data_IF_889030324754
#
_entry.id   IF_889030324754
#
_cell.length_a   1.000
_cell.length_b   1.000
_cell.length_c   1.000
_cell.angle_alpha   90.00
_cell.angle_beta   90.00
_cell.angle_gamma   90.00
#
_symmetry.space_group_name_H-M   'P 1'
#
loop_
_entity.id
_entity.type
_entity.pdbx_description
1 polymer ?
#
# COMPACT_ATOMS: atom_id res chain seq x y z
N UNK A 1 2.79 11.72 22.62
CA UNK A 1 4.37 11.49 22.97
C UNK A 1 4.53 10.39 22.78
N UNK A 2 4.36 9.08 23.55
CA UNK A 2 4.68 7.99 23.97
C UNK A 2 4.46 7.37 22.76
N UNK A 3 3.78 7.40 21.96
CA UNK A 3 2.91 6.45 20.61
C UNK A 3 4.44 7.03 19.74
N UNK A 4 4.56 8.18 19.49
CA UNK A 4 5.77 8.72 18.62
C UNK A 4 7.24 8.07 18.52
N UNK A 5 7.39 8.28 20.29
CA UNK A 5 8.93 7.46 20.46
C UNK A 5 8.86 5.84 20.35
N UNK A 6 7.72 5.46 20.06
CA UNK A 6 7.76 3.66 19.99
C UNK A 6 7.97 3.88 18.41
N UNK A 7 7.20 4.72 17.65
CA UNK A 7 7.51 4.51 16.21
C UNK A 7 8.94 4.53 15.66
N UNK A 8 9.55 5.41 16.68
CA UNK A 8 10.68 5.65 16.54
C UNK A 8 11.84 4.53 16.94
N UNK A 9 11.74 4.46 17.63
CA UNK A 9 12.43 2.63 18.40
C UNK A 9 12.26 2.02 17.50
N UNK A 10 10.83 1.27 17.22
CA UNK A 10 10.91 0.52 16.21
C UNK A 10 10.88 -0.03 14.82
N UNK A 11 10.97 1.44 14.49
CA UNK A 11 11.99 1.59 13.16
C UNK A 11 13.63 1.36 13.38
N UNK A 12 14.01 2.21 14.02
CA UNK A 12 15.33 1.99 14.42
C UNK A 12 15.88 0.75 14.23
N UNK A 13 15.16 -0.35 15.52
CA UNK A 13 15.39 -1.28 15.23
C UNK A 13 15.77 -2.12 13.80
N UNK A 14 14.53 -1.84 13.65
CA UNK A 14 14.12 -2.27 11.82
C UNK A 14 14.75 -2.39 11.25
N UNK A 15 15.61 -1.24 11.01
CA UNK A 15 16.77 -0.66 9.88
C UNK A 15 18.27 -1.34 10.45
N UNK A 16 17.91 -1.26 11.97
CA UNK A 16 19.49 -1.46 12.48
C UNK A 16 19.57 -3.29 12.78
N UNK A 17 18.43 -4.31 12.42
CA UNK A 17 18.56 -5.50 12.40
C UNK A 17 18.05 -5.91 10.98
N UNK A 18 17.46 -5.48 10.63
CA UNK A 18 16.56 -5.41 9.13
C UNK A 18 16.88 -4.72 7.64
N UNK A 19 17.86 -4.23 7.38
CA UNK A 19 18.58 -3.40 6.22
C UNK A 19 17.38 -3.64 5.33
N UNK A 20 17.48 -4.61 4.76
CA UNK A 20 16.70 -4.65 3.47
C UNK A 20 15.23 -4.83 3.57
N UNK A 21 14.53 -4.74 4.64
CA UNK A 21 13.31 -4.38 4.55
C UNK A 21 12.65 -3.09 4.55
N UNK A 22 11.52 -3.47 3.72
CA UNK A 22 10.67 -1.91 2.98
C UNK A 22 10.15 -1.59 3.99
N UNK A 23 10.26 -0.14 3.98
CA UNK A 23 9.69 0.56 5.46
C UNK A 23 8.58 1.57 4.74
N UNK A 24 7.20 1.04 5.09
CA UNK A 24 6.37 2.13 4.22
C UNK A 24 5.76 2.44 6.02
N UNK A 25 5.32 4.19 5.88
CA UNK A 25 4.99 5.09 6.78
C UNK A 25 3.50 5.39 6.08
N UNK A 26 2.15 4.73 6.90
CA UNK A 26 0.97 4.56 6.50
C UNK A 26 0.38 5.81 6.58
N UNK A 27 0.72 7.10 6.39
CA UNK A 27 0.59 8.39 7.12
C UNK A 27 -0.44 9.03 6.31
N UNK A 28 -1.18 8.75 5.53
CA UNK A 28 -2.46 9.10 4.40
C UNK A 28 -1.90 10.65 4.39
N UNK A 29 -0.55 11.25 4.17
CA UNK A 29 -0.60 12.78 4.24
C UNK A 29 -1.76 13.43 2.73
N UNK A 30 -1.61 14.68 3.45
CA UNK A 30 -2.53 15.59 2.30
C UNK A 30 -2.78 16.59 2.60
N UNK A 31 -1.21 17.80 2.34
CA UNK A 31 -1.78 18.90 2.16
C UNK A 31 -0.40 19.79 1.48
N UNK A 32 -0.68 21.08 1.35
CA UNK A 32 -0.48 21.82 -0.28
C UNK A 32 1.28 22.61 0.50
N UNK A 33 1.86 22.95 -0.77
CA UNK A 33 3.23 23.87 -1.00
C UNK A 33 3.79 23.64 0.15
N UNK A 34 4.24 24.61 0.89
CA UNK A 34 5.48 24.30 1.83
C UNK A 34 5.11 23.70 3.10
N UNK A 35 3.83 22.94 3.74
CA UNK A 35 3.55 21.67 4.74
C UNK A 35 3.33 20.79 4.20
N UNK A 36 3.46 20.05 2.60
CA UNK A 36 3.35 18.98 2.23
C UNK A 36 4.92 18.91 1.80
N UNK A 37 5.84 19.84 1.49
CA UNK A 37 7.37 19.68 1.23
C UNK A 37 8.00 19.39 3.19
N UNK A 38 7.28 19.94 4.17
CA UNK A 38 7.49 19.93 5.44
C UNK A 38 7.45 18.32 5.91
N UNK A 39 6.13 17.93 5.26
CA UNK A 39 5.94 16.38 5.53
C UNK A 39 7.14 15.53 4.68
N UNK A 40 6.97 15.81 3.50
CA UNK A 40 8.46 14.62 3.05
C UNK A 40 9.52 15.10 3.44
N UNK A 41 9.64 15.78 3.92
CA UNK A 41 11.44 15.83 4.72
C UNK A 41 11.26 15.46 5.65
N UNK A 42 9.95 15.35 6.38
CA UNK A 42 9.98 14.65 8.05
C UNK A 42 10.09 13.08 7.31
N UNK A 43 9.29 13.08 6.73
CA UNK A 43 9.52 11.06 6.44
C UNK A 43 10.69 10.59 5.71
N UNK A 44 11.25 11.13 4.38
CA UNK A 44 12.04 10.70 4.17
C UNK A 44 13.51 10.93 4.76
N UNK A 45 14.14 12.29 4.91
CA UNK A 45 15.06 12.85 5.63
C UNK A 45 15.37 12.08 7.13
N UNK A 46 14.32 13.46 7.89
CA UNK A 46 14.32 12.63 9.26
C UNK A 46 13.81 11.02 9.67
N UNK A 47 12.78 10.15 9.43
CA UNK A 47 12.34 9.27 9.56
C UNK A 47 12.86 8.11 9.28
N UNK A 48 13.27 8.59 7.38
CA UNK A 48 14.25 7.62 6.75
C UNK A 48 13.24 6.53 6.46
N UNK A 49 12.37 6.62 6.15
CA UNK A 49 11.38 5.22 5.69
C UNK A 49 11.46 5.46 3.94
N UNK A 50 11.04 4.28 3.16
CA UNK A 50 11.29 3.90 1.78
C UNK A 50 9.47 4.42 1.10
N UNK A 51 8.61 4.34 1.66
CA UNK A 51 7.65 5.13 0.40
C UNK A 51 6.55 5.83 2.28
N UNK A 52 5.62 6.13 1.49
CA UNK A 52 4.37 7.83 2.44
C UNK A 52 3.30 6.87 1.38
N UNK A 53 2.02 7.01 2.10
CA UNK A 53 0.81 7.22 1.49
C UNK A 53 0.33 8.38 1.46
N UNK A 54 0.41 9.20 0.65
CA UNK A 54 -0.42 10.02 0.29
C UNK A 54 -2.15 10.53 -0.21
N UNK A 55 -2.93 11.39 0.60
CA UNK A 55 -3.93 11.36 -0.41
C UNK A 55 -4.26 12.68 -1.30
N UNK A 56 -5.01 11.62 -2.21
CA UNK A 56 -4.74 12.97 -3.87
C UNK A 56 -5.96 14.03 -3.57
N UNK A 57 -6.57 14.35 -3.29
CA UNK A 57 -7.97 14.81 -2.92
C UNK A 57 -7.30 16.66 -3.08
N UNK A 58 -6.71 17.12 -2.88
CA UNK A 58 -5.82 18.22 -3.19
C UNK A 58 -5.20 18.48 -3.91
N UNK A 59 -5.04 17.32 -5.32
CA UNK A 59 -4.57 17.20 -6.61
C UNK A 59 -2.99 17.35 -6.61
N UNK A 60 -2.45 17.85 -7.50
CA UNK A 60 -0.79 17.75 -7.84
C UNK A 60 -0.01 18.20 -6.65
N UNK A 61 -0.38 19.58 -6.10
CA UNK A 61 -0.19 20.25 -5.32
C UNK A 61 0.42 19.69 -4.10
N UNK A 62 -0.45 18.28 -3.79
CA UNK A 62 -0.37 17.90 -2.40
C UNK A 62 0.59 16.72 -2.71
N UNK A 63 0.65 16.37 -3.63
CA UNK A 63 1.43 14.64 -4.26
C UNK A 63 3.03 15.32 -4.50
N UNK A 64 3.26 16.14 -5.33
CA UNK A 64 4.70 16.59 -5.72
C UNK A 64 5.49 16.95 -5.11
N UNK A 65 5.53 17.32 -3.73
CA UNK A 65 6.56 17.72 -2.96
C UNK A 65 7.18 16.23 -2.61
N UNK A 66 6.41 14.84 -2.88
CA UNK A 66 6.49 13.92 -2.37
C UNK A 66 7.89 13.17 -3.50
N UNK A 67 7.34 13.89 -4.54
CA UNK A 67 7.90 12.85 -6.20
C UNK A 67 9.34 13.59 -6.01
N UNK A 68 9.65 14.53 -5.49
CA UNK A 68 11.21 15.34 -5.34
C UNK A 68 12.35 14.12 -5.00
N UNK A 69 11.85 12.94 -4.29
CA UNK A 69 13.06 11.99 -3.58
C UNK A 69 12.85 11.13 -4.50
N UNK A 70 13.71 11.32 -5.24
CA UNK A 70 13.83 9.89 -6.44
C UNK A 70 13.85 8.15 -6.07
N UNK A 71 14.62 7.94 -4.43
CA UNK A 71 14.74 6.77 -3.85
C UNK A 71 13.84 6.64 -3.26
N UNK A 72 12.68 7.33 -3.01
CA UNK A 72 11.74 6.84 -2.52
C UNK A 72 10.17 7.02 -3.26
N UNK A 73 9.50 6.21 -2.37
CA UNK A 73 8.23 5.73 -3.26
C UNK A 73 6.78 6.49 -2.45
N UNK A 74 5.76 6.76 -3.76
CA UNK A 74 4.83 7.81 -3.05
C UNK A 74 3.86 6.77 -3.38
N UNK A 75 3.24 6.52 -2.27
CA UNK A 75 1.57 5.44 -2.10
C UNK A 75 0.29 6.50 -2.16
N UNK A 76 -0.15 6.21 -3.29
CA UNK A 76 -1.33 7.42 -3.73
C UNK A 76 -2.24 6.15 -3.54
N UNK A 77 -3.68 7.18 -2.70
CA UNK A 77 -4.76 6.27 -2.40
C UNK A 77 -5.36 6.62 -3.83
N UNK A 78 -5.81 5.18 -3.96
CA UNK A 78 -7.26 5.27 -5.26
C UNK A 78 -8.17 5.03 -4.40
N UNK A 79 -8.56 3.67 -4.43
CA UNK A 79 -9.64 2.76 -4.01
C UNK A 79 -9.52 2.02 -2.24
N UNK A 80 -10.40 2.51 -1.57
CA UNK A 80 -10.66 2.06 -0.55
C UNK A 80 -11.62 0.92 -0.01
N UNK A 81 -11.25 0.14 1.07
CA UNK A 81 -12.01 -1.14 1.25
C UNK A 81 -13.24 -0.48 2.15
N UNK A 82 -13.16 0.51 2.61
CA UNK A 82 -14.61 0.53 4.01
C UNK A 82 -15.58 1.04 3.03
N UNK A 83 -16.79 0.92 3.52
CA UNK A 83 -18.34 1.97 3.16
C UNK A 83 -18.02 3.21 2.30
N UNK A 84 -17.19 4.29 2.78
CA UNK A 84 -17.16 5.74 2.87
C UNK A 84 -16.40 5.89 1.29
N UNK A 85 -15.95 4.85 0.72
CA UNK A 85 -15.33 4.67 -0.54
C UNK A 85 -16.19 5.21 -1.32
N UNK A 86 -17.41 4.46 -1.12
CA UNK A 86 -18.64 5.25 -2.34
C UNK A 86 -19.84 6.95 -1.87
N UNK A 87 -19.09 7.07 -0.74
CA UNK A 87 -19.64 8.94 -0.87
C UNK A 87 -18.91 9.80 -1.97
N UNK A 88 -17.28 9.14 -2.80
CA UNK A 88 -16.76 10.39 -3.22
C UNK A 88 -15.65 9.41 -4.33
N UNK A 89 -14.98 8.20 -4.09
CA UNK A 89 -14.42 7.42 -5.32
C UNK A 89 -15.17 6.91 -5.96
N UNK A 90 -16.18 6.53 -6.04
CA UNK A 90 -17.64 5.92 -6.96
C UNK A 90 -18.49 6.59 -7.49
N UNK A 91 -18.01 7.95 -7.29
CA UNK A 91 -18.53 8.57 -8.03
C UNK A 91 -18.47 9.06 -9.66
N UNK A 92 -19.29 9.20 -10.48
CA UNK A 92 -19.00 9.45 -12.08
C UNK A 92 -19.07 10.92 -12.62
N UNK A 93 -18.27 10.91 -13.64
CA UNK A 93 -18.70 12.12 -14.18
C UNK A 93 -19.57 11.67 -15.30
N UNK A 94 -19.81 12.98 -16.42
CA UNK A 94 -20.71 12.51 -17.51
C UNK A 94 -20.57 11.62 -18.49
N UNK A 95 -19.20 11.45 -18.43
CA UNK A 95 -18.43 9.86 -19.06
C UNK A 95 -18.88 8.79 -18.51
N UNK A 96 -19.04 8.64 -17.32
CA UNK A 96 -19.35 7.37 -16.42
C UNK A 96 -17.86 6.99 -15.81
N UNK A 97 -16.65 7.74 -15.81
CA UNK A 97 -15.21 7.56 -15.18
C UNK A 97 -15.67 7.88 -14.32
N UNK A 98 -15.04 7.06 -12.84
CA UNK A 98 -15.37 6.91 -11.88
C UNK A 98 -13.96 7.91 -10.93
N UNK A 99 -14.14 8.35 -10.03
CA UNK A 99 -13.38 9.45 -9.19
C UNK A 99 -12.00 8.79 -9.19
N UNK A 100 -12.05 7.80 -8.83
CA UNK A 100 -10.60 6.56 -8.89
C UNK A 100 -9.90 6.46 -9.76
N UNK A 101 -10.59 6.58 -10.91
CA UNK A 101 -10.04 6.08 -12.11
C UNK A 101 -9.56 7.53 -12.80
N UNK A 102 -9.94 8.07 -12.01
CA UNK A 102 -9.04 9.81 -12.94
C UNK A 102 -8.51 9.97 -12.00
N UNK A 103 -8.21 9.48 -10.49
CA UNK A 103 -6.94 9.95 -9.92
C UNK A 103 -5.70 9.13 -10.30
N UNK A 104 -6.57 7.31 -10.88
CA UNK A 104 -4.95 7.28 -11.48
C UNK A 104 -4.25 7.27 -12.42
N UNK A 105 -5.54 7.89 -13.32
CA UNK A 105 -4.59 8.37 -14.41
C UNK A 105 -4.11 9.70 -14.53
N UNK A 106 -4.45 10.36 -13.45
CA UNK A 106 -4.35 12.08 -13.45
C UNK A 106 -2.92 12.25 -12.90
N UNK A 107 -2.25 10.73 -12.03
CA UNK A 107 -1.04 10.39 -11.30
C UNK A 107 -0.38 10.26 -11.93
N UNK A 108 -0.49 9.61 -13.23
CA UNK A 108 0.54 8.96 -13.90
C UNK A 108 0.97 10.26 -14.68
N UNK A 109 0.38 11.26 -14.86
CA UNK A 109 1.09 12.45 -15.21
C UNK A 109 2.19 12.98 -14.65
N UNK A 110 2.29 12.25 -13.16
CA UNK A 110 3.00 13.19 -12.12
C UNK A 110 4.00 12.45 -11.65
N UNK A 111 3.88 11.03 -12.09
CA UNK A 111 5.09 10.09 -12.01
C UNK A 111 4.94 8.60 -12.64
N UNK A 112 6.06 7.91 -12.43
CA UNK A 112 5.74 6.66 -13.54
C UNK A 112 5.73 5.37 -12.48
N UNK A 113 5.72 4.18 -12.58
CA UNK A 113 5.49 2.99 -11.94
C UNK A 113 6.99 2.61 -11.26
N UNK A 114 7.89 3.44 -11.47
CA UNK A 114 9.04 3.19 -10.73
C UNK A 114 9.34 4.37 -9.39
N UNK A 115 8.48 5.48 -8.92
CA UNK A 115 8.31 5.76 -7.66
C UNK A 115 6.68 6.25 -7.29
N UNK A 116 5.91 5.96 -8.15
CA UNK A 116 4.40 5.55 -7.62
C UNK A 116 3.80 4.52 -7.58
N UNK A 117 2.97 4.38 -6.28
CA UNK A 117 2.07 3.08 -5.89
C UNK A 117 0.64 3.68 -5.81
N UNK A 118 -0.41 2.30 -5.91
CA UNK A 118 -1.49 2.32 -5.45
C UNK A 118 -1.84 1.81 -4.29
N UNK A 119 -3.24 2.63 -3.47
CA UNK A 119 -3.36 1.86 -2.64
C UNK A 119 -5.06 1.29 -3.16
N UNK A 120 -5.08 -0.11 -2.95
CA UNK A 120 -6.32 -0.78 -3.54
C UNK A 120 -6.84 -1.69 -2.46
N UNK A 121 -8.16 -1.23 -2.03
CA UNK A 121 -8.57 -2.55 -1.01
C UNK A 121 -8.64 -4.33 -1.21
N UNK A 122 -8.44 -4.74 -0.18
CA UNK A 122 -8.63 -6.18 -0.95
C UNK A 122 -9.86 -6.45 -1.12
N UNK A 123 -10.97 -5.76 -0.77
CA UNK A 123 -12.53 -6.38 -0.72
C UNK A 123 -13.17 -5.62 -1.90
N UNK A 124 -12.07 -5.52 -2.87
CA UNK A 124 -12.58 -4.73 -4.41
C UNK A 124 -12.59 -5.78 -5.04
N UNK A 125 -12.15 -6.75 -5.14
CA UNK A 125 -12.44 -8.12 -5.76
C UNK A 125 -11.97 -7.89 -7.07
N UNK A 126 -13.22 -8.20 -8.27
CA UNK A 126 -12.93 -8.05 -9.55
C UNK A 126 -12.88 -6.74 -10.20
N UNK A 127 -12.84 -5.76 -9.40
CA UNK A 127 -12.12 -4.26 -9.64
C UNK A 127 -10.77 -4.16 -10.02
N UNK A 128 -9.68 -4.87 -9.23
CA UNK A 128 -8.46 -5.07 -9.80
C UNK A 128 -8.28 -5.36 -10.74
N UNK A 129 -9.32 -5.86 -12.26
CA UNK A 129 -8.77 -6.25 -13.70
C UNK A 129 -9.30 -4.69 -14.40
N UNK A 130 -9.66 -3.73 -13.94
CA UNK A 130 -10.41 -2.37 -14.33
C UNK A 130 -9.12 -1.60 -13.96
N UNK A 131 -8.20 -1.59 -12.54
CA UNK A 131 -7.37 -1.06 -11.97
C UNK A 131 -5.85 -1.57 -12.74
N UNK A 132 -5.82 -2.59 -12.96
CA UNK A 132 -5.44 -2.91 -13.73
C UNK A 132 -5.03 -2.56 -15.32
N UNK A 133 -5.78 -2.51 -16.40
CA UNK A 133 -6.26 -1.99 -17.32
C UNK A 133 -5.93 -0.38 -17.36
N UNK A 134 -5.70 0.32 -16.10
CA UNK A 134 -5.20 1.90 -16.49
C UNK A 134 -3.94 2.04 -15.42
N UNK A 135 -3.33 1.03 -14.66
CA UNK A 135 -1.73 0.81 -13.95
C UNK A 135 -1.99 -0.79 -14.00
N UNK A 136 -0.71 -0.89 -15.11
CA UNK A 136 -0.86 -2.78 -15.21
C UNK A 136 0.30 -2.67 -14.70
N UNK A 137 1.99 -1.55 -14.32
CA UNK A 137 2.87 -2.16 -13.59
C UNK A 137 3.11 -1.68 -12.11
N UNK A 138 1.90 -0.74 -12.20
CA UNK A 138 2.37 -0.25 -10.81
C UNK A 138 2.16 -1.00 -9.39
N UNK A 139 3.23 -1.06 -8.53
CA UNK A 139 2.51 -2.16 -6.94
C UNK A 139 1.09 -1.39 -6.57
N UNK A 140 0.31 -2.38 -6.29
CA UNK A 140 -0.43 -1.98 -5.53
C UNK A 140 -0.38 -2.26 -3.59
N UNK A 141 -0.25 -1.42 -3.08
CA UNK A 141 -0.84 -1.58 -1.73
C UNK A 141 -1.95 -2.35 -1.24
N UNK A 142 -1.93 -3.25 -0.52
CA UNK A 142 -3.54 -3.94 -0.39
C UNK A 142 -4.19 -4.41 0.83
N UNK A 143 -4.64 -3.33 1.37
CA UNK A 143 -4.87 -3.14 3.05
C UNK A 143 -6.26 -4.36 3.23
N UNK A 144 -6.44 -4.77 3.87
CA UNK A 144 -7.73 -5.54 4.49
C UNK A 144 -8.00 -7.35 4.33
N UNK A 145 -6.62 -7.84 3.76
CA UNK A 145 -7.19 -9.13 3.60
C UNK A 145 -7.08 -9.81 4.90
N UNK A 146 -8.00 -10.91 5.21
CA UNK A 146 -8.47 -11.80 6.56
C UNK A 146 -9.44 -10.36 7.38
N UNK A 147 -9.24 -9.92 8.08
CA UNK A 147 -10.10 -9.27 9.57
C UNK A 147 -11.13 -8.27 8.01
N UNK A 148 -10.93 -7.68 7.52
CA UNK A 148 -11.72 -6.79 6.51
C UNK A 148 -12.43 -8.08 5.58
N UNK A 149 -12.51 -8.96 5.66
CA UNK A 149 -13.14 -9.84 4.83
C UNK A 149 -12.35 -10.05 2.87
N UNK A 150 -11.59 -9.29 2.98
CA UNK A 150 -10.72 -9.55 1.89
C UNK A 150 -9.67 -10.84 1.71
N UNK A 151 -10.01 -11.26 0.48
CA UNK A 151 -9.39 -12.55 -0.21
C UNK A 151 -8.03 -12.51 -0.95
N UNK A 152 -7.08 -13.40 -0.06
CA UNK A 152 -6.25 -13.55 -0.86
C UNK A 152 -6.06 -13.88 -1.91
N UNK A 153 -6.76 -15.35 -2.13
CA UNK A 153 -6.63 -15.79 -3.48
C UNK A 153 -7.20 -14.42 -4.97
N UNK A 154 -8.36 -14.22 -4.65
CA UNK A 154 -9.02 -12.86 -5.36
C UNK A 154 -8.02 -12.28 -5.83
N UNK A 155 -7.49 -11.42 -4.88
CA UNK A 155 -6.00 -10.44 -4.74
C UNK A 155 -5.17 -10.70 -5.98
N UNK A 156 -4.62 -11.65 -5.42
CA UNK A 156 -3.47 -12.47 -6.36
C UNK A 156 -4.14 -12.88 -7.84
N UNK A 157 -5.22 -13.62 -8.07
CA UNK A 157 -5.64 -13.91 -9.10
C UNK A 157 -6.35 -12.13 -10.14
N UNK A 158 -6.66 -11.72 -9.56
CA UNK A 158 -7.45 -10.47 -10.41
C UNK A 158 -6.11 -9.25 -10.30
N UNK A 159 -5.18 -8.97 -9.20
CA UNK A 159 -4.55 -7.97 -8.83
C UNK A 159 -3.18 -7.96 -9.32
N UNK A 160 -2.06 -9.45 -9.60
CA UNK A 160 -0.94 -9.59 -10.00
C UNK A 160 -0.69 -9.33 -11.45
N UNK A 161 0.23 -8.76 -11.21
CA UNK A 161 0.94 -8.70 -12.66
C UNK A 161 2.42 -9.45 -12.86
N UNK A 162 2.96 -9.23 -13.90
CA UNK A 162 4.07 -10.56 -14.37
C UNK A 162 5.25 -9.88 -13.10
N UNK A 163 5.06 -8.72 -12.51
CA UNK A 163 6.35 -8.48 -11.66
C UNK A 163 5.67 -8.63 -9.78
N UNK A 164 4.61 -9.29 -10.10
CA UNK A 164 4.19 -8.87 -8.81
C UNK A 164 2.75 -8.20 -8.52
N UNK A 165 3.37 -7.01 -8.56
CA UNK A 165 2.61 -6.03 -8.13
C UNK A 165 1.87 -5.74 -7.15
N UNK A 166 1.78 -6.71 -5.82
CA UNK A 166 1.22 -6.40 -4.91
C UNK A 166 1.68 -6.77 -3.57
N UNK A 167 1.71 -5.28 -2.83
CA UNK A 167 2.42 -5.55 -1.56
C UNK A 167 0.75 -6.01 -0.41
N UNK A 168 0.45 -7.10 -0.25
CA UNK A 168 -0.18 -7.18 0.66
C UNK A 168 -0.32 -6.95 1.96
N UNK A 169 -1.03 -6.37 2.41
CA UNK A 169 -1.31 -5.59 4.07
C UNK A 169 -2.32 -6.28 5.30
N UNK A 170 -2.08 -7.14 6.03
CA UNK A 170 -2.43 -8.14 6.59
C UNK A 170 -2.31 -7.30 8.41
N UNK A 171 -3.16 -6.25 9.12
CA UNK A 171 -2.79 -6.09 10.37
C UNK A 171 -3.14 -6.61 11.35
N UNK A 172 -4.90 -6.38 11.57
CA UNK A 172 -5.55 -6.74 13.14
C UNK A 172 -5.66 -8.67 13.17
N UNK A 173 -5.84 -9.58 11.56
CA UNK A 173 -5.71 -10.68 11.93
C UNK A 173 -4.11 -11.07 12.34
N UNK A 174 -2.97 -10.32 11.98
CA UNK A 174 -1.60 -11.14 12.85
C UNK A 174 -1.50 -10.31 14.03
N UNK A 175 -1.76 -8.87 14.00
CA UNK A 175 -1.56 -8.64 16.02
C UNK A 175 -2.23 -8.87 16.77
N UNK A 176 -3.51 -9.36 16.31
CA UNK A 176 -4.50 -9.66 16.83
C UNK A 176 -5.00 -10.91 17.31
N UNK A 177 -4.48 -11.98 16.78
CA UNK A 177 -4.48 -13.59 16.41
C UNK A 177 -4.44 -13.73 18.13
N UNK A 178 -3.92 -13.68 18.81
CA UNK A 178 -3.54 -14.06 20.18
C UNK A 178 -4.02 -13.07 21.35
N UNK A 179 -4.30 -13.23 22.81
CA UNK A 179 -4.56 -12.32 23.52
C UNK A 179 -3.30 -12.69 25.00
N UNK A 180 -3.38 -14.01 24.57
CA UNK A 180 -2.30 -14.96 25.83
C UNK A 180 -0.90 -14.31 25.82
N UNK A 181 0.38 -14.82 26.60
CA UNK A 181 1.74 -14.56 26.44
C UNK A 181 2.14 -15.44 25.41
N UNK A 182 1.76 -16.21 24.49
CA UNK A 182 2.06 -17.10 23.13
C UNK A 182 1.55 -15.35 22.10
N UNK A 183 1.11 -14.52 22.32
CA UNK A 183 0.35 -14.05 21.39
C UNK A 183 1.68 -13.44 19.98
N UNK A 184 3.10 -13.33 20.43
CA UNK A 184 4.25 -13.23 19.75
C UNK A 184 4.70 -14.23 18.51
N UNK A 185 4.56 -15.84 19.10
CA UNK A 185 4.68 -17.01 17.93
C UNK A 185 3.57 -17.02 17.16
N UNK A 186 1.84 -16.94 17.97
CA UNK A 186 0.75 -16.62 17.24
C UNK A 186 1.08 -15.60 16.19
N UNK A 187 0.75 -14.38 16.47
CA UNK A 187 1.17 -13.39 15.33
C UNK A 187 1.82 -13.85 14.26
N UNK A 188 3.90 -14.45 14.59
CA UNK A 188 4.46 -14.73 13.64
C UNK A 188 3.62 -16.18 12.71
N UNK A 189 3.21 -17.04 13.18
CA UNK A 189 2.37 -18.15 12.59
C UNK A 189 1.89 -17.28 11.83
N UNK A 190 0.93 -16.59 12.10
CA UNK A 190 -0.66 -15.96 10.67
C UNK A 190 0.17 -15.29 9.90
N UNK A 191 1.14 -14.12 9.79
CA UNK A 191 1.94 -13.78 9.12
C UNK A 191 2.68 -14.94 8.21
N UNK A 192 3.14 -15.87 8.43
CA UNK A 192 4.30 -16.74 7.83
C UNK A 192 2.91 -17.80 6.98
N UNK A 193 1.65 -17.64 7.60
CA UNK A 193 0.42 -18.30 6.60
C UNK A 193 0.12 -17.51 5.49
N UNK A 194 0.08 -16.02 5.67
CA UNK A 194 -0.37 -15.20 4.77
C UNK A 194 0.82 -15.12 3.60
N UNK A 195 2.14 -15.40 4.00
CA UNK A 195 3.34 -15.13 3.08
C UNK A 195 3.93 -16.43 2.19
N UNK A 196 3.00 -17.81 3.07
CA UNK A 196 3.58 -18.99 2.44
C UNK A 196 2.16 -19.72 1.27
N UNK A 197 1.16 -18.50 1.82
CA UNK A 197 -0.19 -18.63 0.77
C UNK A 197 0.15 -17.57 -0.53
N UNK A 198 0.59 -17.11 -0.57
CA UNK A 198 1.03 -15.98 -0.96
C UNK A 198 2.24 -16.27 -2.26
N UNK A 199 3.41 -17.07 -1.27
CA UNK A 199 4.31 -17.48 -2.13
C UNK A 199 3.77 -18.72 -3.23
N UNK A 200 2.97 -19.52 -2.83
CA UNK A 200 2.06 -20.47 -3.64
C UNK A 200 1.59 -19.63 -5.23
N UNK A 201 0.83 -18.72 -4.91
CA UNK A 201 0.04 -18.01 -6.42
C UNK A 201 1.31 -17.13 -6.74
N UNK A 202 2.50 -16.89 -6.04
CA UNK A 202 3.80 -16.56 -7.09
C UNK A 202 4.71 -17.95 -7.73
N UNK A 203 4.88 -18.85 -7.29
CA UNK A 203 4.98 -19.73 -8.14
C UNK A 203 4.26 -20.38 -8.89
N UNK A 204 2.70 -20.26 -8.89
CA UNK A 204 1.81 -20.73 -9.80
C UNK A 204 1.98 -20.02 -11.22
N UNK A 205 2.51 -18.48 -10.37
CA UNK A 205 2.89 -17.03 -11.66
C UNK A 205 3.77 -17.44 -12.68
N UNK A 206 4.99 -18.67 -12.06
CA UNK A 206 5.92 -18.70 -12.29
C UNK A 206 7.14 -17.18 -11.87
N UNK A 207 7.06 -16.30 -11.04
CA UNK A 207 7.24 -15.36 -10.68
C UNK A 207 8.55 -15.78 -9.59
N UNK A 208 8.21 -16.85 -8.90
CA UNK A 208 9.20 -17.41 -8.46
C UNK A 208 9.64 -18.73 -8.64
N UNK A 209 10.78 -19.53 -7.90
CA UNK A 209 11.21 -20.45 -8.54
C UNK A 209 10.25 -21.64 -7.72
N UNK A 210 10.24 -22.83 -8.16
CA UNK A 210 9.73 -24.01 -6.93
C UNK A 210 11.15 -24.37 -6.05
N UNK A 211 11.07 -24.77 -5.07
CA UNK A 211 11.79 -24.78 -4.34
C UNK A 211 11.91 -26.25 -4.32
N UNK A 212 13.55 -26.62 -4.57
CA UNK A 212 13.56 -28.10 -5.03
C UNK A 212 13.45 -28.93 -3.45
#
# INVERSE_FOLDING_TARGET
RRQRQMCIRDRAYLRENYPDQFIIADAKRGDIGNTSEMYARSFFDHIKVDAVTVAPYMGEDSVKPFLIYPEAWVILLALTSNKGSHDFQMTEDANGERLFEKVLKKSQEWANDEQMMYVVGATQGKMFLDIRKQAPNHFLLVPGVGAQGGSLAEVAQYGMNDQCGLLVNSSRAIIYADKTEAFANVAREAAHAVQKEMAGYLHDKGIIPCKA
#
